data_IF_245433261618
#
_entry.id   IF_245433261618
#
_cell.length_a   1.000
_cell.length_b   1.000
_cell.length_c   1.000
_cell.angle_alpha   90.00
_cell.angle_beta   90.00
_cell.angle_gamma   90.00
#
_symmetry.space_group_name_H-M   'P 1'
#
loop_
_entity.id
_entity.type
_entity.pdbx_description
1 polymer ?
#
# COMPACT_ATOMS: atom_id res chain seq x y z
N UNK A 1 -11.40 -21.98 23.22
CA UNK A 1 -10.89 -20.63 22.73
C UNK A 1 -11.34 -19.42 23.67
N UNK A 2 -10.57 -18.99 24.19
CA UNK A 2 -9.97 -18.08 24.96
C UNK A 2 -10.63 -16.56 24.02
N UNK A 3 -11.31 -15.63 24.20
CA UNK A 3 -11.78 -14.54 23.14
C UNK A 3 -10.25 -13.84 23.34
N UNK A 4 -9.78 -13.76 22.47
CA UNK A 4 -8.70 -12.62 22.23
C UNK A 4 -8.82 -11.32 22.89
N UNK A 5 -8.56 -11.16 23.84
CA UNK A 5 -8.28 -9.86 24.20
C UNK A 5 -8.18 -8.62 23.37
N UNK A 6 -8.91 -7.85 23.04
CA UNK A 6 -8.51 -6.85 22.37
C UNK A 6 -7.54 -5.87 22.69
N UNK A 7 -6.38 -6.09 22.55
CA UNK A 7 -5.28 -5.15 22.91
C UNK A 7 -5.33 -3.70 21.95
N UNK A 8 -4.29 -3.21 22.92
CA UNK A 8 -4.25 -1.32 22.53
C UNK A 8 -3.32 -1.51 21.23
N UNK A 9 -3.64 -0.75 19.81
CA UNK A 9 -3.02 -0.30 18.65
C UNK A 9 -3.47 0.64 18.24
N UNK A 10 -2.20 1.56 18.01
CA UNK A 10 -1.80 2.64 17.39
C UNK A 10 -2.02 2.49 15.71
N UNK A 11 -2.90 3.52 15.41
CA UNK A 11 -3.39 3.20 13.74
C UNK A 11 -2.75 4.18 13.04
N UNK A 12 -3.50 5.36 13.74
CA UNK A 12 -2.88 7.10 12.91
C UNK A 12 -3.85 8.20 13.67
N UNK A 13 -2.92 9.34 13.82
CA UNK A 13 -3.29 10.24 14.43
C UNK A 13 -5.10 11.00 14.12
N UNK A 14 -5.74 10.33 12.91
CA UNK A 14 -6.85 11.18 12.60
C UNK A 14 -7.70 9.87 12.79
N UNK A 15 -7.37 8.79 13.13
CA UNK A 15 -8.20 7.20 13.12
C UNK A 15 -9.42 7.33 14.03
N UNK A 16 -10.53 6.97 13.54
CA UNK A 16 -11.58 6.88 14.41
C UNK A 16 -11.41 5.96 15.55
N UNK A 17 -11.31 4.88 15.65
CA UNK A 17 -11.06 3.66 16.53
C UNK A 17 -10.03 4.84 18.03
N UNK A 18 -9.78 5.83 17.29
CA UNK A 18 -8.84 6.18 18.68
C UNK A 18 -9.32 6.33 20.00
N UNK A 19 -10.82 6.49 20.32
CA UNK A 19 -11.62 6.91 21.92
C UNK A 19 -11.63 5.08 22.48
N UNK A 20 -11.83 4.21 21.34
CA UNK A 20 -12.00 3.01 21.91
C UNK A 20 -10.71 2.21 22.11
N UNK A 21 -9.76 2.71 21.46
CA UNK A 21 -8.09 2.65 22.09
C UNK A 21 -7.88 3.13 23.72
N UNK A 22 -7.97 4.40 23.62
CA UNK A 22 -7.96 5.17 24.47
C UNK A 22 -8.59 4.58 25.98
N UNK A 23 -9.36 4.35 25.81
CA UNK A 23 -10.72 3.02 26.95
C UNK A 23 -10.04 2.41 27.27
N UNK A 24 -9.38 1.31 26.34
CA UNK A 24 -8.68 0.01 26.56
C UNK A 24 -7.64 0.20 27.19
N UNK A 25 -6.69 1.50 26.71
CA UNK A 25 -5.53 1.71 27.08
C UNK A 25 -5.45 2.33 28.90
N UNK A 26 -6.68 2.65 29.36
CA UNK A 26 -7.19 3.43 30.94
C UNK A 26 -7.70 1.86 31.46
N UNK A 27 -7.74 1.01 31.30
CA UNK A 27 -7.85 -0.49 31.69
C UNK A 27 -6.34 -1.23 32.10
N UNK A 28 -5.70 -1.23 30.82
CA UNK A 28 -4.18 -1.77 30.80
C UNK A 28 -3.39 -0.58 31.84
N UNK A 29 -3.31 1.15 31.95
CA UNK A 29 -2.70 1.44 32.64
C UNK A 29 -2.97 1.54 34.49
N UNK A 30 -4.52 1.17 34.68
CA UNK A 30 -5.12 1.08 35.97
C UNK A 30 -4.73 -0.62 36.20
N UNK A 31 -4.58 -1.90 35.78
CA UNK A 31 -4.26 -3.20 35.81
C UNK A 31 -2.67 -3.53 36.11
N UNK A 32 -1.65 -2.65 35.28
CA UNK A 32 -0.32 -2.89 35.57
C UNK A 32 -0.34 -2.82 37.06
N UNK A 33 0.86 -3.57 36.91
CA UNK A 33 2.10 -3.89 38.17
C UNK A 33 3.13 -4.80 37.66
N UNK A 34 4.28 -4.56 38.47
CA UNK A 34 5.62 -4.26 38.12
C UNK A 34 6.07 -6.43 38.42
N UNK A 35 4.67 -6.50 39.41
CA UNK A 35 4.84 -8.15 39.89
C UNK A 35 4.32 -9.37 39.03
N UNK A 36 3.02 -8.37 38.04
CA UNK A 36 2.73 -9.51 36.97
C UNK A 36 3.77 -10.17 35.97
N UNK A 37 3.76 -11.33 35.65
CA UNK A 37 3.83 -12.00 34.40
C UNK A 37 3.49 -11.31 33.18
N UNK A 38 4.34 -10.91 32.15
CA UNK A 38 3.77 -10.15 31.06
C UNK A 38 3.84 -10.95 29.19
N UNK A 39 3.41 -11.32 28.98
CA UNK A 39 3.69 -11.86 26.99
C UNK A 39 4.24 -10.39 26.45
N UNK A 40 5.10 -11.14 25.27
CA UNK A 40 5.75 -10.07 24.57
C UNK A 40 4.37 -8.86 23.84
N UNK A 41 3.50 -9.86 23.68
CA UNK A 41 1.93 -9.22 23.61
C UNK A 41 2.08 -7.86 24.33
N UNK A 42 1.63 -7.82 25.75
CA UNK A 42 1.73 -7.05 26.12
C UNK A 42 2.47 -5.84 26.22
N UNK A 43 4.26 -6.03 26.27
CA UNK A 43 5.03 -5.14 25.74
C UNK A 43 4.79 -4.84 24.67
N UNK A 44 4.39 -4.85 23.54
CA UNK A 44 4.32 -4.47 22.35
C UNK A 44 3.34 -3.30 22.51
N UNK A 45 1.69 -3.53 23.20
CA UNK A 45 0.65 -3.09 23.84
C UNK A 45 1.41 -2.14 24.28
N UNK A 46 2.15 -2.06 25.73
CA UNK A 46 2.63 -1.10 26.04
C UNK A 46 3.39 0.17 25.37
N UNK A 47 4.28 -0.36 24.80
CA UNK A 47 4.74 0.68 23.35
C UNK A 47 3.86 1.41 22.41
N UNK A 48 2.70 0.86 21.70
CA UNK A 48 1.20 1.53 21.21
C UNK A 48 0.55 2.30 22.33
N UNK A 49 0.59 2.22 23.24
CA UNK A 49 -0.11 2.66 24.31
C UNK A 49 0.56 4.15 24.19
N UNK A 50 1.86 3.84 24.18
CA UNK A 50 3.11 5.22 24.56
C UNK A 50 2.81 6.19 23.65
N UNK A 51 2.78 5.23 22.11
CA UNK A 51 2.17 6.31 20.93
C UNK A 51 0.81 7.27 21.01
N UNK A 52 0.37 6.98 21.37
CA UNK A 52 -1.21 7.90 21.70
C UNK A 52 -0.51 9.25 22.59
N UNK A 53 0.14 9.09 23.53
CA UNK A 53 0.46 9.95 24.40
C UNK A 53 1.94 10.65 23.85
N UNK A 54 2.32 10.34 22.95
CA UNK A 54 3.07 11.21 22.49
C UNK A 54 2.83 11.91 21.04
N UNK A 55 1.90 11.67 21.00
CA UNK A 55 0.29 12.12 19.88
C UNK A 55 -0.06 13.27 20.42
N UNK A 56 0.06 13.26 21.92
CA UNK A 56 -1.18 14.52 22.51
C UNK A 56 -2.55 13.56 22.23
N UNK A 57 -2.75 12.85 22.06
CA UNK A 57 -3.56 12.02 22.41
C UNK A 57 -4.54 11.29 23.64
N UNK A 58 -6.09 12.30 24.12
CA UNK A 58 -6.46 11.78 25.88
C UNK A 58 -7.64 11.53 25.17
N UNK A 59 -8.40 10.56 26.29
CA UNK A 59 -9.90 10.49 25.82
C UNK A 59 -10.71 11.67 26.65
N UNK A 60 -11.56 12.54 25.98
CA UNK A 60 -12.65 13.58 26.32
C UNK A 60 -12.69 13.72 27.73
N UNK A 61 -13.13 12.41 28.64
CA UNK A 61 -13.40 11.83 29.42
C UNK A 61 -12.35 12.16 30.78
N UNK A 62 -11.30 11.97 30.77
CA UNK A 62 -9.85 12.07 31.28
C UNK A 62 -9.75 13.80 32.35
N UNK A 63 -10.06 13.64 33.06
CA UNK A 63 -9.73 15.59 33.72
C UNK A 63 -7.87 15.59 34.08
N UNK A 64 -7.34 16.75 33.77
CA UNK A 64 -6.24 16.47 33.48
C UNK A 64 -4.90 16.45 34.73
N UNK A 65 -5.70 16.08 35.73
CA UNK A 65 -4.73 15.39 36.84
C UNK A 65 -4.65 13.68 36.01
N UNK A 66 -5.96 13.27 35.56
CA UNK A 66 -5.65 11.97 35.60
C UNK A 66 -4.88 11.77 34.02
N UNK A 67 -4.80 12.88 33.07
CA UNK A 67 -4.02 12.44 31.71
C UNK A 67 -2.37 13.01 32.18
N UNK A 68 -1.97 13.69 33.13
CA UNK A 68 -0.22 13.45 33.91
C UNK A 68 -0.22 12.17 34.13
N UNK A 69 -1.32 11.53 35.04
CA UNK A 69 -0.39 10.61 35.93
C UNK A 69 -0.95 9.28 34.74
N UNK A 70 -1.47 9.44 33.78
CA UNK A 70 -1.65 8.15 32.94
C UNK A 70 -0.22 8.00 31.97
N UNK A 71 0.17 9.75 31.26
CA UNK A 71 1.06 9.83 30.72
C UNK A 71 2.46 9.26 31.56
N UNK A 72 2.41 9.47 32.97
CA UNK A 72 3.64 9.02 33.79
C UNK A 72 3.59 7.45 33.97
N UNK A 73 2.52 7.20 33.73
CA UNK A 73 2.12 5.54 34.07
C UNK A 73 2.80 5.17 32.74
N UNK A 74 2.65 5.37 31.56
CA UNK A 74 2.86 5.04 30.18
C UNK A 74 4.31 5.24 29.80
N UNK A 75 5.37 6.53 30.54
CA UNK A 75 6.62 6.22 30.48
C UNK A 75 7.12 4.96 31.10
N UNK A 76 6.16 4.90 32.36
CA UNK A 76 7.06 3.31 33.11
C UNK A 76 6.70 2.25 32.14
N UNK A 77 5.37 1.97 31.79
CA UNK A 77 5.77 0.71 30.61
C UNK A 77 6.72 0.95 29.79
N UNK A 78 6.80 1.88 28.76
CA UNK A 78 7.15 2.27 27.38
C UNK A 78 9.28 1.65 28.31
N UNK A 79 9.38 2.18 29.65
CA UNK A 79 11.06 1.58 29.89
C UNK A 79 10.64 -0.03 29.89
N UNK A 80 9.45 -0.46 30.61
CA UNK A 80 9.66 -1.90 31.12
C UNK A 80 9.55 -2.67 29.84
N UNK A 81 9.12 -2.00 28.42
CA UNK A 81 9.04 -2.47 27.09
C UNK A 81 10.80 -2.73 26.69
N UNK A 82 11.17 -2.02 27.16
CA UNK A 82 12.94 -1.57 26.76
C UNK A 82 13.54 -2.39 27.85
N UNK A 83 13.40 -2.52 28.81
CA UNK A 83 14.09 -3.15 29.18
C UNK A 83 14.17 -4.77 28.97
N UNK A 84 12.57 -5.48 28.28
CA UNK A 84 12.26 -6.64 28.12
C UNK A 84 12.80 -7.12 26.72
N UNK A 85 12.67 -6.31 25.98
CA UNK A 85 13.70 -6.08 24.75
C UNK A 85 15.37 -6.24 24.59
N UNK A 86 15.70 -5.28 25.75
CA UNK A 86 17.20 -5.20 25.91
C UNK A 86 17.56 -6.99 27.01
N UNK A 87 16.72 -7.28 27.56
CA UNK A 87 17.34 -8.48 28.48
C UNK A 87 16.65 -9.46 28.08
N UNK A 88 15.68 -9.78 27.54
CA UNK A 88 14.64 -10.78 27.33
C UNK A 88 14.71 -11.66 26.01
N UNK A 89 15.01 -10.58 25.29
CA UNK A 89 15.33 -11.45 23.95
C UNK A 89 16.60 -11.32 23.02
N UNK A 90 17.07 -12.59 23.19
CA UNK A 90 18.24 -13.29 22.74
C UNK A 90 18.18 -14.15 21.44
N UNK A 91 19.01 -14.27 20.72
CA UNK A 91 19.53 -15.31 19.54
C UNK A 91 18.17 -16.92 19.61
N UNK A 92 18.22 -17.07 21.09
CA UNK A 92 17.74 -18.82 21.58
C UNK A 92 16.69 -18.36 21.42
N UNK A 93 15.79 -17.69 21.84
CA UNK A 93 14.47 -17.42 22.08
C UNK A 93 13.39 -16.56 20.91
N UNK A 94 14.50 -15.86 20.18
CA UNK A 94 13.73 -15.01 19.11
C UNK A 94 12.53 -15.79 18.39
N UNK A 95 13.07 -16.78 17.91
CA UNK A 95 12.30 -17.41 17.14
C UNK A 95 10.62 -17.88 17.34
N UNK A 96 10.51 -18.72 18.98
CA UNK A 96 9.87 -18.85 19.56
C UNK A 96 9.04 -17.69 19.74
N UNK A 97 9.11 -16.27 20.21
CA UNK A 97 8.82 -15.29 20.71
C UNK A 97 8.01 -14.79 19.72
N UNK A 98 8.16 -14.41 18.11
CA UNK A 98 7.58 -14.44 17.31
C UNK A 98 6.83 -14.95 16.86
N UNK A 99 6.39 -16.17 16.87
CA UNK A 99 5.17 -17.61 16.92
C UNK A 99 4.23 -16.68 17.83
N UNK A 100 4.87 -15.84 18.87
CA UNK A 100 4.07 -15.80 19.87
C UNK A 100 3.26 -14.31 19.27
N UNK A 101 3.83 -13.49 18.48
CA UNK A 101 3.23 -11.73 18.44
C UNK A 101 2.20 -12.36 17.21
N UNK A 102 1.12 -11.32 18.16
CA UNK A 102 -0.03 -11.42 17.73
C UNK A 102 -0.10 -10.55 16.01
N UNK A 103 -0.68 -11.01 15.18
CA UNK A 103 -0.87 -10.29 13.79
C UNK A 103 -0.49 -9.23 13.28
N UNK A 104 -1.55 -8.50 14.26
CA UNK A 104 -1.79 -6.85 14.49
C UNK A 104 -0.12 -6.53 14.82
N UNK A 105 0.65 -7.19 15.41
CA UNK A 105 2.21 -6.21 16.38
C UNK A 105 3.20 -6.46 14.86
N UNK A 106 3.24 -7.19 14.02
CA UNK A 106 4.51 -7.14 13.53
C UNK A 106 5.35 -5.84 13.30
N UNK A 107 4.33 -4.67 12.41
CA UNK A 107 5.10 -3.87 12.52
C UNK A 107 6.13 -3.18 13.91
N UNK A 108 5.22 -3.13 14.93
CA UNK A 108 5.84 -2.74 16.28
C UNK A 108 6.60 -3.72 16.78
N UNK A 109 6.69 -5.30 16.69
CA UNK A 109 7.97 -6.10 16.69
C UNK A 109 9.13 -5.68 16.24
N UNK A 110 8.79 -5.66 14.96
CA UNK A 110 10.05 -5.26 13.80
C UNK A 110 11.05 -3.56 14.30
N UNK A 111 10.14 -2.85 14.88
CA UNK A 111 9.90 -1.04 15.24
C UNK A 111 10.89 -1.20 16.00
N UNK A 112 10.26 -2.13 17.24
CA UNK A 112 11.08 -2.19 18.63
C UNK A 112 12.47 -2.81 18.08
N UNK A 113 12.85 -4.01 18.11
CA UNK A 113 13.70 -4.45 17.63
C UNK A 113 14.75 -3.98 16.82
N UNK A 114 14.25 -3.23 15.95
CA UNK A 114 15.39 -1.94 15.18
C UNK A 114 15.61 -0.70 15.97
N UNK A 115 14.48 -0.40 16.68
CA UNK A 115 14.72 0.93 17.68
C UNK A 115 15.79 0.91 18.92
N UNK A 116 15.84 -0.95 19.48
CA UNK A 116 16.59 -0.86 20.43
C UNK A 116 17.99 -2.03 20.08
N UNK A 117 17.95 -2.00 18.92
CA UNK A 117 19.47 -2.53 17.61
C UNK A 117 19.80 -4.17 18.55
N UNK A 118 18.45 -4.70 18.77
CA UNK A 118 18.13 -5.94 19.10
C UNK A 118 18.57 -6.98 18.23
N UNK A 119 18.64 -6.91 16.76
CA UNK A 119 18.57 -7.26 15.72
C UNK A 119 20.22 -7.57 15.72
N UNK A 120 21.29 -7.04 16.76
CA UNK A 120 22.34 -7.28 16.43
C UNK A 120 23.12 -8.60 17.24
N UNK A 121 22.07 -8.96 18.12
CA UNK A 121 22.05 -10.46 18.73
C UNK A 121 22.05 -11.52 18.55
N UNK A 122 21.19 -11.22 17.31
CA UNK A 122 20.55 -12.03 16.08
C UNK A 122 21.67 -12.78 14.94
N UNK A 123 21.95 -13.75 15.14
CA UNK A 123 22.91 -14.45 13.91
C UNK A 123 22.28 -14.79 12.84
N UNK A 124 22.55 -15.09 11.30
CA UNK A 124 21.83 -15.26 10.36
C UNK A 124 21.32 -16.35 10.38
N UNK A 125 21.69 -17.34 11.01
CA UNK A 125 20.68 -18.58 10.99
C UNK A 125 19.69 -18.39 11.37
N UNK A 126 19.40 -18.14 12.42
CA UNK A 126 18.07 -17.61 13.38
C UNK A 126 17.25 -16.44 12.36
N UNK A 127 17.93 -15.61 11.92
CA UNK A 127 17.16 -15.08 11.26
C UNK A 127 16.61 -15.38 10.15
N UNK A 128 17.51 -16.47 9.28
CA UNK A 128 16.51 -16.95 8.22
C UNK A 128 15.35 -18.64 8.64
N UNK A 129 15.40 -19.13 9.33
CA UNK A 129 14.48 -19.53 10.39
C UNK A 129 13.33 -18.62 10.58
N UNK A 130 13.33 -17.29 11.21
CA UNK A 130 12.18 -16.36 11.52
C UNK A 130 11.46 -16.33 9.51
N UNK A 131 12.19 -16.09 8.91
CA UNK A 131 12.04 -16.03 7.53
C UNK A 131 11.31 -17.09 6.89
N UNK A 132 11.27 -17.85 7.41
CA UNK A 132 10.35 -19.37 6.94
C UNK A 132 9.49 -19.52 7.49
N UNK A 133 8.91 -18.79 8.52
CA UNK A 133 7.28 -19.02 9.16
C UNK A 133 6.49 -18.20 8.57
N UNK A 134 5.55 -19.31 8.52
CA UNK A 134 4.39 -19.10 7.37
C UNK A 134 3.50 -17.54 7.66
N UNK A 135 3.67 -17.22 8.67
CA UNK A 135 3.35 -15.63 9.36
C UNK A 135 4.15 -14.19 9.05
N UNK A 136 5.31 -15.08 8.56
CA UNK A 136 6.16 -13.78 8.35
C UNK A 136 6.14 -12.87 6.84
N UNK A 137 5.96 -11.88 7.43
CA UNK A 137 5.45 -10.70 6.32
C UNK A 137 6.57 -9.92 6.68
N UNK A 138 7.11 -9.54 5.07
CA UNK A 138 8.34 -9.31 4.63
C UNK A 138 8.64 -7.43 4.70
N UNK A 139 7.06 -6.99 4.73
CA UNK A 139 6.99 -5.69 4.46
C UNK A 139 6.92 -5.01 5.42
N UNK A 140 6.37 -5.40 7.08
CA UNK A 140 7.01 -4.39 8.29
C UNK A 140 8.58 -4.48 8.65
N UNK A 141 9.29 -5.81 8.57
CA UNK A 141 10.19 -5.62 8.31
C UNK A 141 11.25 -5.00 7.19
N UNK A 142 11.12 -4.75 5.87
CA UNK A 142 11.90 -3.37 5.00
C UNK A 142 11.09 -2.07 5.64
N UNK A 143 10.23 -1.97 6.90
CA UNK A 143 10.21 -0.70 7.17
C UNK A 143 11.90 -0.43 8.25
N UNK A 144 12.24 -1.22 8.36
CA UNK A 144 13.37 -1.34 9.40
C UNK A 144 14.72 -1.22 8.19
N UNK A 145 15.37 0.30 8.14
CA UNK A 145 16.30 0.41 7.69
C UNK A 145 17.71 -0.23 7.89
N UNK A 146 17.59 -0.65 9.44
CA UNK A 146 19.48 -0.74 9.71
C UNK A 146 18.80 -2.46 9.97
N UNK A 147 18.16 -2.93 9.96
CA UNK A 147 18.06 -4.31 10.28
C UNK A 147 17.70 -4.83 8.86
N UNK A 148 17.39 -4.33 7.60
CA UNK A 148 17.49 -4.41 6.17
C UNK A 148 18.99 -4.51 5.79
N UNK A 149 19.60 -3.30 6.31
CA UNK A 149 20.93 -3.86 6.02
C UNK A 149 21.79 -4.65 6.42
N UNK A 150 21.67 -4.71 7.71
CA UNK A 150 22.58 -5.93 8.66
C UNK A 150 22.43 -7.36 8.15
N UNK A 151 20.73 -7.91 7.76
CA UNK A 151 20.56 -8.59 6.79
C UNK A 151 20.47 -8.71 5.74
N UNK A 152 21.32 -7.93 4.69
CA UNK A 152 20.78 -7.37 3.38
C UNK A 152 21.29 -8.67 2.63
N UNK A 153 22.14 -9.86 2.25
CA UNK A 153 22.06 -10.60 2.13
C UNK A 153 21.17 -11.68 2.45
N UNK A 154 20.54 -12.24 3.21
CA UNK A 154 19.26 -13.00 3.70
C UNK A 154 18.14 -12.34 3.13
N UNK A 155 17.88 -11.14 2.93
CA UNK A 155 16.64 -10.68 2.32
C UNK A 155 16.65 -10.42 0.54
N UNK A 156 18.04 -10.65 1.00
CA UNK A 156 17.88 -10.94 -0.71
C UNK A 156 17.99 -11.88 -1.74
N UNK A 157 18.47 -12.73 -0.66
CA UNK A 157 17.81 -14.26 -0.73
C UNK A 157 16.24 -14.55 -0.89
N UNK A 158 15.72 -13.94 0.66
CA UNK A 158 14.24 -14.09 0.43
C UNK A 158 13.63 -13.82 -1.00
N UNK A 159 13.86 -12.58 -1.32
CA UNK A 159 13.10 -12.54 -1.95
C UNK A 159 13.37 -12.82 -3.66
N UNK A 160 14.81 -13.66 -3.86
CA UNK A 160 14.87 -14.18 -4.54
C UNK A 160 14.20 -15.32 -4.63
N UNK A 161 13.85 -16.55 -4.13
CA UNK A 161 12.96 -17.25 -3.73
C UNK A 161 11.85 -17.37 -3.27
N UNK A 162 11.06 -16.21 -3.38
CA UNK A 162 9.74 -15.73 -3.35
C UNK A 162 8.99 -14.75 -4.36
N UNK A 163 8.62 -15.16 -5.46
CA UNK A 163 8.08 -14.84 -6.55
C UNK A 163 7.60 -13.69 -6.25
N UNK A 164 6.38 -13.47 -5.08
CA UNK A 164 5.27 -12.66 -4.88
C UNK A 164 6.19 -10.92 -4.52
N UNK A 165 7.22 -11.53 -4.14
CA UNK A 165 8.00 -10.08 -3.32
C UNK A 165 8.14 -8.84 -5.02
N UNK A 166 8.16 -9.29 -6.35
CA UNK A 166 7.98 -9.02 -7.24
C UNK A 166 6.95 -7.70 -6.91
N UNK A 167 6.02 -8.14 -6.72
CA UNK A 167 4.47 -7.30 -6.19
C UNK A 167 4.98 -5.98 -5.83
N UNK A 168 5.95 -6.71 -4.09
CA UNK A 168 6.34 -5.20 -3.64
C UNK A 168 7.41 -4.51 -3.70
N UNK A 169 8.41 -4.69 -5.37
CA UNK A 169 9.31 -3.91 -5.44
C UNK A 169 8.38 -2.96 -6.66
N UNK A 170 7.38 -3.94 -7.19
CA UNK A 170 6.38 -2.95 -8.39
C UNK A 170 6.03 -1.60 -7.75
N UNK A 171 5.32 -2.20 -6.62
CA UNK A 171 3.89 -1.59 -5.93
C UNK A 171 5.02 -0.20 -4.99
N UNK A 172 6.04 -1.00 -4.67
CA UNK A 172 7.12 0.80 -3.90
C UNK A 172 7.83 1.51 -5.63
N UNK A 173 8.41 1.19 -6.24
CA UNK A 173 8.87 1.98 -7.20
C UNK A 173 8.46 2.13 -8.94
N UNK A 174 7.08 1.71 -8.55
CA UNK A 174 6.30 1.76 -9.92
C UNK A 174 4.73 2.66 -10.01
N UNK A 175 4.20 2.31 -8.84
CA UNK A 175 2.69 2.80 -8.25
C UNK A 175 3.31 4.05 -8.33
N UNK A 176 2.15 5.01 -9.02
CA UNK A 176 2.05 6.74 -8.92
C UNK A 176 2.39 7.22 -7.59
N UNK A 177 2.50 8.40 -7.71
CA UNK A 177 2.87 8.80 -6.12
C UNK A 177 1.59 8.47 -5.13
N UNK A 178 1.30 7.83 -4.36
CA UNK A 178 0.78 7.79 -3.47
C UNK A 178 1.02 9.39 -2.39
N UNK A 179 -0.28 9.73 -2.00
CA UNK A 179 -0.04 11.32 -1.25
C UNK A 179 0.97 11.06 -0.21
N UNK A 180 1.24 9.89 0.25
CA UNK A 180 2.21 9.23 1.39
C UNK A 180 3.05 8.29 1.31
N UNK A 181 3.87 7.97 0.79
CA UNK A 181 4.46 6.46 0.51
C UNK A 181 4.98 5.92 1.73
N UNK A 182 5.10 4.79 2.72
CA UNK A 182 4.92 4.43 3.87
C UNK A 182 7.00 3.72 3.32
N UNK A 183 8.03 4.41 4.07
CA UNK A 183 9.33 4.44 4.06
C UNK A 183 9.69 2.79 3.63
N UNK A 184 9.73 2.14 2.93
CA UNK A 184 10.21 0.38 2.64
C UNK A 184 11.97 1.30 1.98
N UNK A 185 12.65 0.28 2.70
CA UNK A 185 14.39 -0.41 2.21
C UNK A 185 14.25 -1.33 2.35
N UNK A 186 15.18 -1.80 1.17
CA UNK A 186 15.42 -3.08 0.31
C UNK A 186 16.46 -2.60 0.54
N UNK A 187 17.38 -4.09 0.52
CA UNK A 187 18.32 -4.73 0.38
C UNK A 187 19.64 -4.40 -0.27
N UNK A 188 20.78 -3.62 0.13
CA UNK A 188 21.83 -3.00 -1.02
C UNK A 188 22.44 -3.88 -2.08
N UNK A 189 22.00 -5.02 -1.33
CA UNK A 189 22.83 -6.12 -2.06
C UNK A 189 21.83 -6.80 -3.39
N UNK A 190 20.32 -6.15 -3.67
CA UNK A 190 18.93 -6.70 -4.33
C UNK A 190 19.79 -5.54 -5.62
N UNK A 191 20.99 -6.06 -6.58
CA UNK A 191 21.36 -5.37 -7.78
C UNK A 191 19.89 -5.23 -9.10
N UNK A 192 20.61 -4.59 -9.96
CA UNK A 192 19.72 -4.29 -10.96
C UNK A 192 19.49 -5.18 -11.89
N UNK A 193 19.90 -6.62 -11.81
CA UNK A 193 19.89 -7.89 -12.43
C UNK A 193 18.68 -8.83 -11.82
N UNK A 194 19.13 -9.16 -10.15
CA UNK A 194 18.71 -9.20 -9.82
C UNK A 194 16.74 -9.49 -8.83
N UNK A 195 16.58 -7.77 -9.77
CA UNK A 195 15.26 -6.84 -9.65
C UNK A 195 14.36 -7.54 -11.45
N UNK A 196 15.34 -7.83 -12.03
CA UNK A 196 14.77 -8.01 -13.31
C UNK A 196 14.48 -9.71 -13.59
N UNK A 197 15.55 -10.22 -13.21
CA UNK A 197 15.25 -12.09 -12.77
C UNK A 197 13.91 -12.33 -11.86
N UNK A 198 14.23 -11.57 -10.59
CA UNK A 198 12.88 -11.45 -10.19
C UNK A 198 11.74 -10.94 -11.05
N UNK A 199 11.16 -10.48 -11.64
CA UNK A 199 10.45 -9.70 -12.67
C UNK A 199 10.11 -10.38 -13.73
N UNK A 200 11.19 -11.40 -13.94
CA UNK A 200 11.00 -12.31 -15.19
C UNK A 200 10.47 -13.71 -14.90
N UNK A 201 10.68 -13.61 -13.30
CA UNK A 201 10.37 -15.15 -12.81
C UNK A 201 8.31 -15.11 -12.24
N UNK A 202 8.40 -13.75 -11.93
CA UNK A 202 6.75 -13.01 -12.13
C UNK A 202 6.07 -13.40 -13.39
N UNK A 203 6.87 -12.70 -14.25
CA UNK A 203 6.04 -12.65 -15.45
C UNK A 203 5.68 -14.22 -16.18
N UNK A 204 6.51 -15.22 -15.83
CA UNK A 204 6.05 -16.47 -15.78
C UNK A 204 5.58 -17.38 -14.88
N UNK A 205 4.76 -16.76 -14.02
CA UNK A 205 4.46 -17.38 -12.78
C UNK A 205 2.54 -17.65 -13.37
N UNK A 206 2.52 -18.39 -12.99
CA UNK A 206 0.96 -19.18 -13.51
C UNK A 206 -0.28 -18.09 -12.91
N UNK A 207 -0.18 -17.52 -11.78
CA UNK A 207 -1.03 -16.87 -11.09
C UNK A 207 -0.61 -15.56 -10.87
N UNK A 208 -0.51 -15.06 -11.71
CA UNK A 208 -0.27 -13.05 -11.57
C UNK A 208 -1.43 -12.16 -11.51
N UNK A 209 -0.94 -11.40 -11.09
CA UNK A 209 -1.77 -10.02 -11.01
C UNK A 209 -1.62 -9.61 -12.59
N UNK A 210 -2.75 -9.26 -13.08
CA UNK A 210 -2.92 -8.17 -14.61
C UNK A 210 -2.16 -6.89 -14.13
N UNK A 211 -2.62 -6.68 -12.97
CA UNK A 211 -2.26 -5.04 -12.38
C UNK A 211 -0.92 -4.90 -12.29
N UNK A 212 -0.02 -5.40 -11.53
CA UNK A 212 1.65 -5.67 -11.54
C UNK A 212 2.02 -5.81 -12.73
N UNK A 213 1.65 -6.43 -13.93
CA UNK A 213 2.19 -6.81 -15.23
C UNK A 213 2.44 -5.69 -15.94
N UNK A 214 0.85 -4.58 -16.04
CA UNK A 214 1.15 -3.31 -16.66
C UNK A 214 1.82 -2.72 -16.23
N UNK A 215 2.19 -2.48 -14.12
CA UNK A 215 3.21 -1.63 -14.11
C UNK A 215 4.97 -1.73 -14.79
N UNK A 216 4.92 -3.59 -14.33
CA UNK A 216 6.00 -3.91 -15.38
C UNK A 216 6.30 -3.48 -17.15
N UNK A 217 5.02 -3.51 -18.02
CA UNK A 217 5.07 -2.57 -19.21
C UNK A 217 5.30 -1.22 -19.00
N UNK A 218 5.26 -0.50 -17.97
CA UNK A 218 4.67 1.17 -18.17
C UNK A 218 6.07 1.57 -17.31
N UNK A 219 7.22 0.25 -16.50
CA UNK A 219 8.14 1.24 -15.63
C UNK A 219 8.70 1.70 -16.19
N UNK A 220 8.77 2.63 -15.48
CA UNK A 220 9.95 3.75 -15.57
C UNK A 220 11.66 3.87 -14.54
N UNK A 221 11.16 3.23 -13.35
CA UNK A 221 12.25 3.45 -12.48
C UNK A 221 12.88 2.23 -12.08
N UNK A 222 11.99 1.03 -12.40
CA UNK A 222 12.95 -0.15 -12.26
C UNK A 222 13.61 -0.23 -13.66
N UNK A 223 15.14 -0.78 -14.23
CA UNK A 223 15.38 -1.37 -14.90
C UNK A 223 15.40 -2.35 -15.68
N UNK A 224 14.47 -1.92 -16.59
CA UNK A 224 13.77 -3.55 -17.70
C UNK A 224 14.72 -3.37 -18.54
N UNK A 225 14.83 -4.74 -19.34
CA UNK A 225 14.99 -4.48 -20.65
C UNK A 225 13.86 -4.50 -22.12
N UNK A 226 13.93 -4.42 -23.19
CA UNK A 226 13.09 -4.27 -23.77
C UNK A 226 12.68 -5.28 -23.98
N UNK A 227 13.36 -6.68 -24.07
CA UNK A 227 12.97 -8.01 -24.28
C UNK A 227 12.07 -8.36 -22.60
N UNK A 228 12.00 -8.03 -21.43
CA UNK A 228 11.09 -8.30 -20.28
C UNK A 228 9.83 -7.82 -20.76
N UNK A 229 10.27 -5.77 -20.94
CA UNK A 229 9.40 -5.19 -21.43
C UNK A 229 8.09 -6.19 -22.35
N UNK A 230 9.22 -6.46 -23.43
CA UNK A 230 7.68 -7.15 -24.38
C UNK A 230 7.34 -8.27 -24.02
N UNK A 231 7.75 -9.29 -23.33
CA UNK A 231 7.33 -10.51 -22.36
C UNK A 231 6.12 -10.14 -22.10
N UNK A 232 6.36 -9.22 -20.78
CA UNK A 232 5.06 -8.71 -20.05
C UNK A 232 3.57 -8.05 -20.58
N UNK A 233 4.10 -7.58 -21.84
CA UNK A 233 3.11 -6.80 -23.04
C UNK A 233 2.24 -7.88 -23.36
N UNK A 234 2.86 -8.94 -23.81
CA UNK A 234 2.34 -10.42 -23.83
C UNK A 234 1.43 -11.02 -23.43
N UNK A 235 2.03 -11.24 -22.36
CA UNK A 235 1.53 -11.59 -20.65
C UNK A 235 0.06 -11.20 -20.65
N UNK A 236 0.50 -9.25 -20.30
CA UNK A 236 -0.72 -8.67 -20.17
C UNK A 236 -1.98 -8.63 -21.40
N UNK A 237 -1.79 -8.99 -22.61
CA UNK A 237 -2.63 -9.45 -23.53
C UNK A 237 -3.60 -10.07 -23.15
N UNK A 238 -2.39 -11.41 -22.60
CA UNK A 238 -3.11 -12.80 -22.72
C UNK A 238 -4.05 -12.62 -21.73
N UNK A 239 -3.52 -12.33 -20.10
CA UNK A 239 -4.35 -12.19 -19.46
C UNK A 239 -5.59 -11.43 -19.40
N UNK A 240 -6.09 -10.50 -20.65
CA UNK A 240 -6.74 -9.34 -20.57
C UNK A 240 -8.00 -10.42 -21.62
N UNK A 241 -7.45 -10.90 -22.87
CA UNK A 241 -8.23 -11.97 -23.77
C UNK A 241 -8.98 -12.69 -22.60
N UNK A 242 -8.11 -13.86 -21.53
CA UNK A 242 -8.80 -14.58 -20.70
C UNK A 242 -9.25 -13.68 -19.76
N UNK A 243 -9.56 -12.62 -18.83
CA UNK A 243 -10.42 -12.10 -18.10
C UNK A 243 -11.89 -11.30 -18.96
N UNK A 244 -12.00 -11.08 -20.22
CA UNK A 244 -12.45 -10.82 -21.60
C UNK A 244 -13.83 -12.23 -21.86
N UNK A 245 -12.96 -12.81 -21.91
CA UNK A 245 -13.69 -14.70 -22.50
C UNK A 245 -14.49 -15.18 -21.16
N UNK A 246 -13.79 -14.82 -19.52
CA UNK A 246 -14.90 -15.23 -18.30
C UNK A 246 -16.42 -14.50 -18.34
N UNK A 247 -16.56 -13.74 -19.30
CA UNK A 247 -18.33 -12.88 -19.12
C UNK A 247 -18.79 -12.21 -18.08
N UNK A 248 -17.70 -11.93 -16.89
CA UNK A 248 -17.79 -10.72 -16.31
C UNK A 248 -17.44 -9.75 -16.74
N UNK A 249 -18.34 -9.27 -17.84
CA UNK A 249 -17.25 -7.83 -18.98
C UNK A 249 -18.54 -6.92 -19.08
N UNK A 250 -18.22 -5.71 -18.13
CA UNK A 250 -18.84 -4.99 -18.64
C UNK A 250 -18.42 -4.21 -20.01
N UNK A 251 -19.15 -4.32 -21.02
CA UNK A 251 -18.62 -3.86 -21.48
C UNK A 251 -19.27 -2.43 -22.54
N UNK A 252 -18.48 -1.13 -22.31
CA UNK A 252 -19.21 -0.05 -22.50
C UNK A 252 -18.54 0.56 -23.99
N UNK A 253 -19.16 1.75 -24.56
CA UNK A 253 -18.69 2.13 -26.00
C UNK A 253 -19.24 3.88 -26.29
N UNK A 254 -18.45 3.85 -26.75
CA UNK A 254 -18.86 5.63 -27.64
C UNK A 254 -19.21 5.20 -28.83
N UNK A 255 -20.28 5.66 -29.28
CA UNK A 255 -20.40 6.18 -31.10
C UNK A 255 -20.60 7.39 -31.23
N UNK A 256 -19.68 7.64 -32.44
CA UNK A 256 -19.74 8.77 -33.03
C UNK A 256 -19.89 9.41 -34.88
N UNK A 257 -21.20 9.63 -35.34
CA UNK A 257 -21.99 9.96 -36.30
C UNK A 257 -22.33 11.31 -36.40
N UNK A 258 -22.44 11.21 -38.13
CA UNK A 258 -23.11 12.45 -38.64
C UNK A 258 -24.15 12.32 -38.79
N UNK A 259 -25.70 13.02 -38.84
CA UNK A 259 -26.77 13.04 -38.92
C UNK A 259 -26.97 13.71 -40.10
N UNK A 260 -28.00 13.42 -40.78
CA UNK A 260 -28.69 14.62 -41.95
C UNK A 260 -29.81 14.93 -41.88
N UNK A 261 -30.66 14.39 -40.69
CA UNK A 261 -32.06 14.63 -40.82
C UNK A 261 -32.29 15.32 -38.98
N UNK A 262 -31.08 15.56 -38.45
CA UNK A 262 -30.86 16.06 -37.21
C UNK A 262 -30.76 17.80 -37.17
N UNK A 263 -31.58 18.33 -36.36
CA UNK A 263 -31.93 19.94 -36.91
C UNK A 263 -30.90 20.56 -35.82
N UNK A 264 -30.86 20.06 -34.36
CA UNK A 264 -29.99 20.18 -33.19
C UNK A 264 -28.46 20.62 -33.66
N UNK A 265 -27.64 21.20 -33.53
CA UNK A 265 -26.30 21.35 -33.90
C UNK A 265 -25.28 19.97 -33.33
N UNK A 266 -26.07 19.53 -32.06
CA UNK A 266 -25.46 17.96 -31.59
C UNK A 266 -26.55 17.43 -30.72
N UNK A 267 -26.44 16.24 -30.33
CA UNK A 267 -27.01 15.28 -29.89
C UNK A 267 -26.74 14.53 -28.92
N UNK A 268 -26.86 13.71 -27.12
CA UNK A 268 -26.22 12.53 -27.04
C UNK A 268 -27.28 11.63 -26.62
N UNK A 269 -27.26 10.43 -26.95
CA UNK A 269 -28.17 9.38 -26.72
C UNK A 269 -27.57 8.26 -26.19
N UNK A 270 -28.02 7.44 -25.35
CA UNK A 270 -27.48 6.15 -24.83
C UNK A 270 -28.26 4.81 -25.30
N UNK A 271 -27.44 3.99 -25.83
CA UNK A 271 -28.01 2.72 -26.29
C UNK A 271 -28.02 1.72 -24.81
N UNK A 272 -28.96 1.50 -24.77
CA UNK A 272 -29.22 1.08 -23.70
C UNK A 272 -28.88 -0.58 -23.52
N UNK A 273 -28.92 -1.35 -24.84
CA UNK A 273 -28.84 -2.37 -25.26
C UNK A 273 -27.37 -3.15 -25.67
N UNK A 274 -26.60 -1.74 -25.90
CA UNK A 274 -25.19 -2.11 -26.14
C UNK A 274 -24.43 -1.31 -24.92
N UNK A 275 -24.80 -0.42 -24.27
CA UNK A 275 -24.36 -0.32 -23.40
C UNK A 275 -23.41 1.01 -23.58
N UNK A 276 -23.83 1.79 -25.24
CA UNK A 276 -23.42 2.90 -25.61
C UNK A 276 -23.93 4.48 -25.40
N UNK A 277 -22.78 5.27 -25.00
CA UNK A 277 -22.65 6.82 -25.27
C UNK A 277 -22.83 7.10 -26.63
N UNK A 278 -24.24 7.64 -27.37
CA UNK A 278 -23.63 8.12 -28.71
C UNK A 278 -24.10 9.30 -29.02
N UNK A 279 -22.79 9.88 -29.79
CA UNK A 279 -22.63 11.81 -30.25
C UNK A 279 -23.28 11.46 -31.63
N UNK A 280 -24.46 12.19 -32.01
CA UNK A 280 -24.18 12.64 -33.55
C UNK A 280 -24.29 14.05 -33.43
N UNK A 281 -24.04 14.64 -35.01
CA UNK A 281 -23.29 15.89 -35.24
C UNK A 281 -24.54 16.24 -36.33
N UNK A 282 -25.37 16.95 -36.25
CA UNK A 282 -25.91 17.77 -37.38
C UNK A 282 -25.16 17.93 -39.19
N UNK A 283 -25.16 17.58 -40.27
CA UNK A 283 -24.73 17.54 -41.15
C UNK A 283 -24.89 19.15 -41.68
N UNK A 284 -26.31 19.44 -41.86
CA UNK A 284 -26.55 20.67 -42.03
C UNK A 284 -25.54 22.15 -40.73
N UNK A 285 -25.48 21.73 -40.15
CA UNK A 285 -24.87 22.29 -38.81
C UNK A 285 -23.40 22.64 -39.07
N UNK A 286 -23.05 21.38 -39.51
CA UNK A 286 -21.15 21.89 -39.97
C UNK A 286 -20.95 22.01 -41.10
N UNK A 287 -22.62 22.15 -42.04
CA UNK A 287 -22.07 22.60 -43.33
C UNK A 287 -22.20 23.96 -43.21
N UNK A 288 -23.17 24.62 -42.60
CA UNK A 288 -22.89 25.89 -42.52
C UNK A 288 -21.92 27.10 -41.46
N UNK A 289 -21.01 25.75 -40.89
CA UNK A 289 -19.99 26.45 -40.08
C UNK A 289 -18.64 26.20 -40.77
N UNK A 290 -18.76 25.96 -41.78
CA UNK A 290 -17.06 25.62 -42.28
C UNK A 290 -16.26 26.56 -42.56
N UNK A 291 -16.46 27.72 -42.35
CA UNK A 291 -15.52 29.47 -42.52
C UNK A 291 -14.63 29.14 -41.22
N UNK A 292 -13.42 29.68 -41.60
CA UNK A 292 -12.46 29.57 -40.53
C UNK A 292 -12.85 29.76 -39.09
N UNK A 293 -13.62 30.59 -39.18
CA UNK A 293 -14.39 31.15 -37.64
C UNK A 293 -15.45 29.98 -36.85
N UNK A 294 -16.05 29.44 -37.90
CA UNK A 294 -17.07 28.61 -37.73
C UNK A 294 -16.45 27.30 -37.35
N UNK A 295 -15.72 26.67 -37.96
CA UNK A 295 -14.61 25.27 -37.45
C UNK A 295 -14.23 26.06 -36.30
N UNK A 296 -13.11 27.10 -36.18
CA UNK A 296 -13.10 27.01 -34.67
C UNK A 296 -13.58 27.27 -33.15
N UNK A 297 -14.89 27.76 -33.29
CA UNK A 297 -16.05 27.83 -32.74
C UNK A 297 -16.78 26.48 -32.46
N UNK A 298 -16.18 25.29 -33.07
CA UNK A 298 -17.26 24.27 -33.01
C UNK A 298 -16.61 23.57 -32.28
N UNK A 299 -14.63 23.60 -32.21
CA UNK A 299 -14.28 23.24 -31.01
C UNK A 299 -14.86 23.40 -29.85
N UNK A 300 -14.84 24.31 -29.05
CA UNK A 300 -15.94 25.11 -28.15
C UNK A 300 -17.34 24.32 -27.85
N UNK A 301 -18.21 24.89 -28.30
CA UNK A 301 -19.43 24.76 -28.66
C UNK A 301 -19.99 23.21 -28.59
N UNK A 302 -19.61 22.54 -29.82
CA UNK A 302 -19.50 21.19 -30.15
C UNK A 302 -19.38 20.24 -30.15
N UNK A 303 -17.53 20.23 -29.35
CA UNK A 303 -16.90 18.93 -29.21
C UNK A 303 -16.77 19.60 -27.37
N UNK A 304 -16.30 20.56 -27.04
CA UNK A 304 -15.94 21.02 -25.75
C UNK A 304 -14.63 20.50 -25.67
N UNK A 305 -13.67 20.76 -26.51
CA UNK A 305 -12.67 20.77 -26.66
C UNK A 305 -11.39 21.98 -25.92
N UNK A 306 -12.27 23.07 -26.12
CA UNK A 306 -11.25 24.05 -25.45
C UNK A 306 -12.49 24.94 -24.59
N UNK A 307 -12.26 25.71 -23.56
CA UNK A 307 -13.12 26.39 -22.29
C UNK A 307 -13.49 27.78 -23.28
N UNK A 308 -13.96 28.86 -22.42
CA UNK A 308 -14.50 29.92 -22.62
C UNK A 308 -13.03 31.00 -22.90
N UNK A 309 -12.24 30.65 -22.50
CA UNK A 309 -11.05 31.32 -22.50
C UNK A 309 -10.27 30.79 -23.45
N UNK A 310 -10.10 29.76 -24.75
CA UNK A 310 -9.52 28.79 -25.84
C UNK A 310 -8.55 28.63 -25.13
N UNK A 311 -8.35 27.62 -24.21
CA UNK A 311 -7.81 26.96 -23.57
C UNK A 311 -8.23 25.71 -23.53
N UNK A 312 -7.32 24.42 -23.84
CA UNK A 312 -7.39 22.98 -24.14
C UNK A 312 -7.96 22.86 -22.86
N UNK A 313 -8.70 22.05 -22.40
CA UNK A 313 -9.71 21.96 -20.90
C UNK A 313 -9.16 20.20 -20.90
N UNK A 314 -9.15 19.62 -21.98
CA UNK A 314 -8.86 17.88 -22.44
C UNK A 314 -6.96 17.43 -21.99
N UNK A 315 -6.98 18.22 -21.35
CA UNK A 315 -5.00 18.01 -20.40
C UNK A 315 -5.62 16.52 -19.83
N UNK A 316 -4.29 15.83 -20.41
CA UNK A 316 -4.40 14.35 -19.27
C UNK A 316 -3.95 14.64 -18.48
N UNK A 317 -4.80 15.25 -17.01
CA UNK A 317 -3.92 15.33 -16.01
C UNK A 317 -3.09 13.60 -15.27
N UNK A 318 -1.59 14.04 -15.20
CA UNK A 318 -1.30 13.00 -14.87
C UNK A 318 -1.21 12.76 -13.30
N UNK A 319 -2.31 11.41 -13.06
CA UNK A 319 -2.84 11.45 -11.35
C UNK A 319 -1.54 11.17 -10.89
#
# INVERSE_FOLDING_TARGET
>A
MEKERNRVKFYSKNDMASGLQLKETEKVLNSYSEENHYSINDYIEFYEINIYFENDLFLLSWAENEKENYKSKALILLEATKQFWLNNIENENIVSLFEEVDYGFYDSFWLLTNKFNVYKKIDKQTFEEITKNNRFGVRPLLKQQNIVNFFSQKIRAYFIDNTASAEILLSFYEEAERREKEPLYFPNSLNDSDKENLILDYINYSDVNLNYIKLIVNSKTIKLSNKTKLLAKKKAKQLNDEALKDGNVLSQGVGVSISKDQKEPSNISFDKENRRLIYTYSEDYLNATKSFIGIYKNFNHLFNFINFQGCIDLVYKER
#
